data_IF_816527620537
#
_entry.id   IF_816527620537
#
_cell.length_a   1.000
_cell.length_b   1.000
_cell.length_c   1.000
_cell.angle_alpha   90.00
_cell.angle_beta   90.00
_cell.angle_gamma   90.00
#
_symmetry.space_group_name_H-M   'P 1'
#
loop_
_entity.id
_entity.type
_entity.pdbx_description
1 polymer ?
#
# COMPACT_ATOMS: atom_id res chain seq x y z
N UNK A 1 31.55 -15.71 -14.95
CA UNK A 1 30.35 -15.59 -13.86
C UNK A 1 29.28 -14.92 -14.39
N UNK A 2 28.60 -14.70 -15.22
CA UNK A 2 27.76 -14.22 -15.66
C UNK A 2 26.31 -13.80 -14.97
N UNK A 3 26.57 -12.16 -14.24
CA UNK A 3 25.58 -10.99 -13.53
C UNK A 3 24.37 -11.35 -14.68
N UNK A 4 23.43 -12.02 -13.94
CA UNK A 4 21.93 -12.39 -14.75
C UNK A 4 21.74 -11.23 -14.24
N UNK A 5 21.27 -9.99 -14.67
CA UNK A 5 20.52 -8.89 -14.55
C UNK A 5 18.85 -8.98 -14.50
N UNK A 6 18.35 -10.16 -13.27
CA UNK A 6 16.93 -10.15 -13.61
C UNK A 6 16.60 -8.70 -14.04
N UNK A 7 15.98 -8.69 -15.05
CA UNK A 7 15.30 -7.47 -15.52
C UNK A 7 13.86 -7.00 -14.05
N UNK A 8 14.41 -6.05 -13.28
CA UNK A 8 14.19 -5.65 -12.17
C UNK A 8 12.41 -4.63 -12.47
N UNK A 9 11.29 -5.21 -12.14
CA UNK A 9 10.11 -5.49 -12.49
C UNK A 9 10.08 -3.74 -11.91
N UNK A 10 8.98 -2.93 -12.12
CA UNK A 10 8.60 -1.94 -11.33
C UNK A 10 7.43 -1.44 -10.10
N UNK A 11 7.90 -1.34 -8.98
CA UNK A 11 7.43 -0.91 -7.86
C UNK A 11 5.97 0.21 -7.83
N UNK A 12 4.45 0.11 -7.87
CA UNK A 12 3.80 1.15 -7.67
C UNK A 12 3.32 1.06 -6.26
N UNK A 13 3.55 2.26 -5.75
CA UNK A 13 2.69 2.47 -3.96
C UNK A 13 1.84 3.47 -4.22
N UNK A 14 0.56 2.47 -3.58
CA UNK A 14 -0.77 3.46 -3.80
C UNK A 14 -0.82 3.66 -1.96
N UNK A 15 -0.97 4.89 -1.59
CA UNK A 15 -1.18 4.92 -0.04
C UNK A 15 -2.16 6.05 0.01
N UNK A 16 -3.20 6.07 0.99
CA UNK A 16 -3.66 7.39 1.13
C UNK A 16 -4.62 7.49 2.63
N UNK A 17 -5.33 8.26 3.51
CA UNK A 17 -6.22 7.77 4.45
C UNK A 17 -7.39 6.85 4.91
N UNK A 18 -7.05 6.40 5.44
CA UNK A 18 -8.26 5.49 5.45
C UNK A 18 -9.67 5.51 5.20
N UNK A 19 -10.44 4.87 4.04
CA UNK A 19 -11.46 5.28 3.63
C UNK A 19 -11.66 6.37 2.51
N UNK A 20 -10.60 6.61 1.73
CA UNK A 20 -10.17 7.44 0.46
C UNK A 20 -10.54 6.83 -0.96
N UNK A 21 -10.56 5.38 -0.99
CA UNK A 21 -11.25 4.17 -2.38
C UNK A 21 -9.73 3.89 -2.69
N UNK A 22 -8.96 3.82 -1.87
CA UNK A 22 -7.48 3.31 -2.44
C UNK A 22 -7.34 2.07 -2.50
N UNK A 23 -7.98 1.02 -2.40
CA UNK A 23 -8.21 -0.39 -2.11
C UNK A 23 -9.05 -0.35 -3.44
N UNK A 24 -10.22 0.21 -3.99
CA UNK A 24 -10.84 -0.22 -4.95
C UNK A 24 -10.34 0.03 -5.80
N UNK A 25 -9.04 1.37 -6.38
CA UNK A 25 -8.70 1.49 -7.53
C UNK A 25 -7.48 0.62 -7.72
N UNK A 26 -6.44 0.18 -6.60
CA UNK A 26 -5.82 -0.88 -6.70
C UNK A 26 -6.42 -1.86 -7.33
N UNK A 27 -7.10 -2.51 -6.65
CA UNK A 27 -7.98 -4.19 -7.68
C UNK A 27 -8.42 -3.45 -8.66
N UNK A 28 -9.22 -2.63 -9.16
CA UNK A 28 -9.23 -1.72 -10.50
C UNK A 28 -8.14 -2.36 -11.42
N UNK A 29 -6.77 -1.87 -11.03
CA UNK A 29 -5.43 -2.08 -11.63
C UNK A 29 -5.45 -3.39 -11.61
N UNK A 30 -5.47 -4.04 -10.73
CA UNK A 30 -4.77 -5.33 -10.49
C UNK A 30 -5.87 -6.00 -11.99
N UNK A 31 -6.82 -5.99 -12.10
CA UNK A 31 -7.68 -6.58 -12.97
C UNK A 31 -7.69 -6.10 -14.34
N UNK A 32 -6.53 -5.55 -14.58
CA UNK A 32 -6.17 -5.11 -16.18
C UNK A 32 -5.21 -5.80 -16.78
N UNK A 33 -5.02 -7.22 -17.28
CA UNK A 33 -3.96 -7.56 -17.84
C UNK A 33 -2.66 -7.20 -18.42
N UNK A 34 -2.89 -6.05 -18.95
CA UNK A 34 -1.88 -5.15 -19.94
C UNK A 34 -0.57 -4.94 -18.96
N UNK A 35 -1.30 -4.41 -17.90
CA UNK A 35 -0.39 -3.87 -16.67
C UNK A 35 0.52 -4.97 -15.60
N UNK A 36 0.00 -6.03 -16.36
CA UNK A 36 0.99 -6.91 -15.97
C UNK A 36 1.11 -7.27 -14.26
N UNK A 37 0.60 -6.76 -13.41
CA UNK A 37 0.91 -6.47 -11.95
C UNK A 37 0.25 -7.86 -11.04
N UNK A 38 1.08 -7.42 -10.03
CA UNK A 38 0.87 -8.36 -8.86
C UNK A 38 0.56 -8.11 -7.89
N UNK A 39 0.09 -8.23 -6.62
CA UNK A 39 -0.23 -7.84 -5.42
C UNK A 39 1.21 -8.54 -4.37
N UNK A 40 1.23 -7.01 -3.71
CA UNK A 40 2.33 -7.54 -2.67
C UNK A 40 1.37 -8.04 -1.51
N UNK A 41 2.13 -9.00 -0.80
CA UNK A 41 0.90 -9.27 0.74
C UNK A 41 1.80 -8.73 1.86
N UNK A 42 1.33 -8.20 2.58
CA UNK A 42 2.11 -7.83 4.07
C UNK A 42 1.74 -8.30 5.03
N UNK A 43 3.02 -8.32 5.59
CA UNK A 43 3.14 -9.08 7.08
C UNK A 43 2.63 -8.12 7.84
N UNK A 44 2.17 -8.54 9.33
CA UNK A 44 1.27 -8.19 10.09
C UNK A 44 1.64 -8.49 11.53
N UNK A 45 1.86 -8.40 12.67
CA UNK A 45 1.64 -8.63 14.20
C UNK A 45 0.27 -8.77 14.93
N UNK A 46 -0.56 -8.26 14.05
CA UNK A 46 -1.96 -8.30 14.40
C UNK A 46 -2.74 -9.96 13.81
N UNK A 47 -3.30 -9.89 15.23
CA UNK A 47 -4.52 -11.23 14.53
C UNK A 47 -5.34 -10.88 13.74
N UNK A 48 -5.68 -11.85 12.93
CA UNK A 48 -6.72 -12.08 12.18
C UNK A 48 -7.81 -11.54 12.07
N UNK A 49 -8.64 -10.40 11.08
CA UNK A 49 -9.94 -10.36 11.51
C UNK A 49 -10.95 -10.90 10.88
N UNK A 50 -12.05 -11.07 11.55
CA UNK A 50 -13.29 -12.01 10.86
C UNK A 50 -12.71 -13.06 9.68
N UNK A 51 -12.60 -13.11 7.98
CA UNK A 51 -12.76 -13.99 7.53
C UNK A 51 -11.56 -13.76 7.18
N UNK A 52 -9.98 -12.94 7.11
CA UNK A 52 -8.80 -12.66 6.90
C UNK A 52 -8.22 -14.17 6.75
N UNK A 53 -7.35 -14.54 5.83
CA UNK A 53 -6.33 -15.47 5.36
C UNK A 53 -4.95 -15.51 5.35
N UNK A 54 -4.27 -16.02 6.67
CA UNK A 54 -2.85 -16.33 5.98
C UNK A 54 -2.33 -16.62 4.61
N UNK A 55 -1.77 -15.91 4.26
CA UNK A 55 -1.08 -15.79 3.15
C UNK A 55 -1.87 -15.45 1.51
N UNK A 56 -3.09 -14.83 2.31
CA UNK A 56 -4.10 -14.29 1.20
C UNK A 56 -4.26 -12.49 1.34
N UNK A 57 -4.73 -12.37 2.03
CA UNK A 57 -4.45 -10.89 3.31
C UNK A 57 -3.68 -10.18 3.99
N UNK A 58 -3.21 -11.25 4.29
CA UNK A 58 -1.83 -11.02 5.20
C UNK A 58 -0.88 -11.98 5.20
N UNK A 59 0.28 -12.12 5.42
CA UNK A 59 1.32 -13.04 6.25
C UNK A 59 1.12 -12.52 7.93
N UNK A 60 0.17 -13.44 8.72
CA UNK A 60 0.13 -13.21 10.09
C UNK A 60 1.23 -14.17 10.52
N UNK A 61 2.31 -12.75 11.36
CA UNK A 61 3.12 -13.45 12.00
C UNK A 61 3.29 -13.26 13.51
N UNK A 62 4.11 -13.89 14.11
CA UNK A 62 4.29 -13.58 15.58
C UNK A 62 5.17 -12.46 15.81
N UNK A 63 5.07 -11.96 17.17
CA UNK A 63 6.50 -11.34 17.61
C UNK A 63 7.51 -11.85 17.20
N UNK A 64 7.57 -12.65 17.79
CA UNK A 64 8.87 -13.51 17.74
C UNK A 64 9.65 -13.55 16.15
N UNK A 65 8.81 -14.18 14.96
CA UNK A 65 8.99 -13.86 13.85
C UNK A 65 9.09 -12.67 13.23
N UNK A 66 8.47 -11.75 14.02
CA UNK A 66 8.73 -10.62 13.69
C UNK A 66 10.38 -9.78 13.55
N UNK A 67 10.66 -9.96 14.89
CA UNK A 67 11.98 -9.76 15.67
C UNK A 67 13.02 -10.49 14.60
N UNK A 68 12.78 -11.69 14.44
CA UNK A 68 13.89 -12.24 13.50
C UNK A 68 13.27 -11.84 12.15
N UNK A 69 12.74 -11.65 11.88
CA UNK A 69 13.14 -10.71 10.56
C UNK A 69 13.60 -9.22 10.51
N UNK A 70 13.28 -8.94 11.54
CA UNK A 70 14.13 -7.37 11.55
C UNK A 70 15.76 -8.01 11.86
N UNK A 71 16.15 -8.70 12.47
CA UNK A 71 17.43 -9.45 12.54
C UNK A 71 17.89 -9.37 11.41
N UNK A 72 17.40 -10.44 10.68
CA UNK A 72 18.37 -10.74 9.53
C UNK A 72 18.05 -9.69 8.60
N UNK A 73 17.46 -8.81 8.91
CA UNK A 73 17.05 -7.76 8.07
C UNK A 73 16.25 -7.87 6.37
N UNK A 74 15.42 -8.92 6.57
CA UNK A 74 14.45 -9.69 5.66
C UNK A 74 13.45 -8.58 5.20
N UNK A 75 13.30 -7.19 5.87
CA UNK A 75 12.17 -6.28 5.15
C UNK A 75 12.72 -5.40 4.43
N UNK A 76 11.84 -4.72 3.49
CA UNK A 76 12.06 -3.77 2.87
C UNK A 76 11.56 -2.84 3.64
N UNK A 77 10.24 -2.70 4.50
CA UNK A 77 9.86 -1.60 5.52
C UNK A 77 9.28 -2.10 6.22
N UNK A 78 9.04 -1.60 7.49
CA UNK A 78 8.34 -1.69 7.99
C UNK A 78 7.53 -0.67 9.07
N UNK A 79 6.72 -0.62 9.92
CA UNK A 79 5.90 0.55 10.51
C UNK A 79 5.11 -0.04 11.52
N UNK A 80 4.83 0.63 12.88
CA UNK A 80 3.50 0.82 13.84
C UNK A 80 3.03 1.53 13.40
N UNK A 81 1.44 0.72 12.83
CA UNK A 81 0.51 1.43 12.20
C UNK A 81 -0.19 2.22 13.59
N UNK A 82 -0.55 1.70 14.26
CA UNK A 82 -1.20 1.64 16.06
C UNK A 82 -0.46 0.35 17.30
N UNK A 83 -0.81 0.90 18.07
CA UNK A 83 -0.06 0.42 18.99
C UNK A 83 0.19 -1.28 19.47
N UNK A 84 1.20 -1.66 19.12
CA UNK A 84 1.88 -2.38 19.25
C UNK A 84 1.18 -3.58 17.73
N UNK A 85 0.66 -3.17 16.78
CA UNK A 85 0.22 -3.74 14.95
C UNK A 85 1.59 -3.29 14.29
N UNK A 86 2.83 -4.07 14.00
CA UNK A 86 2.99 -3.60 12.80
C UNK A 86 2.92 -4.22 11.81
N UNK A 87 3.04 -3.49 10.73
CA UNK A 87 2.84 -4.08 9.35
C UNK A 87 3.77 -3.67 8.25
N UNK A 88 4.77 -4.71 7.74
CA UNK A 88 5.66 -4.56 7.14
C UNK A 88 5.93 -5.53 5.76
N UNK A 89 6.71 -5.26 4.81
CA UNK A 89 6.85 -5.50 3.27
C UNK A 89 8.39 -6.34 3.74
N UNK A 90 8.22 -7.99 3.20
CA UNK A 90 8.77 -8.79 2.98
C UNK A 90 10.16 -8.42 1.84
N UNK A 91 11.17 -8.56 1.89
CA UNK A 91 12.20 -8.75 0.23
C UNK A 91 11.76 -9.80 -0.60
N UNK A 92 11.67 -10.81 0.58
CA UNK A 92 11.03 -12.36 -0.42
C UNK A 92 9.87 -12.02 -1.30
N UNK A 93 9.36 -11.16 -0.75
CA UNK A 93 7.42 -11.49 -1.77
C UNK A 93 8.09 -9.99 -2.99
N UNK A 94 8.91 -8.99 -2.96
CA UNK A 94 9.23 -8.46 -3.94
C UNK A 94 9.86 -9.44 -4.97
N UNK A 95 11.09 -10.32 -4.28
CA UNK A 95 11.90 -10.88 -5.20
C UNK A 95 10.32 -11.92 -6.10
N UNK A 96 9.56 -12.30 -4.91
CA UNK A 96 8.86 -13.38 -5.63
C UNK A 96 7.86 -13.00 -6.99
N UNK A 97 7.38 -11.47 -6.95
CA UNK A 97 6.98 -11.01 -8.12
C UNK A 97 7.95 -10.69 -9.20
N UNK A 98 8.66 -10.37 -8.78
CA UNK A 98 9.79 -10.10 -10.08
C UNK A 98 10.49 -10.88 -10.60
N UNK A 99 10.25 -12.20 -10.07
CA UNK A 99 10.99 -13.82 -10.13
C UNK A 99 9.50 -14.34 -11.16
N UNK A 100 8.21 -13.66 -11.42
CA UNK A 100 7.89 -13.96 -12.57
C UNK A 100 7.50 -12.79 -13.42
N UNK A 101 8.32 -12.14 -13.53
CA UNK A 101 8.33 -10.87 -14.75
C UNK A 101 7.09 -10.14 -14.25
N UNK A 102 6.63 -9.72 -13.10
CA UNK A 102 5.79 -8.82 -13.25
C UNK A 102 6.08 -7.78 -12.43
N UNK A 103 5.47 -6.64 -12.74
CA UNK A 103 5.35 -5.48 -11.14
C UNK A 103 4.70 -5.75 -10.46
N UNK A 104 5.13 -4.89 -9.33
CA UNK A 104 4.22 -5.09 -7.69
C UNK A 104 3.44 -4.43 -7.55
N UNK A 105 2.67 -4.10 -6.61
CA UNK A 105 1.84 -3.24 -6.37
C UNK A 105 1.48 -3.38 -5.48
N UNK A 106 1.25 -2.49 -4.43
CA UNK A 106 1.36 -2.46 -2.87
C UNK A 106 -0.01 -1.11 -2.56
N UNK A 107 -1.01 -1.83 -1.76
CA UNK A 107 -2.04 -0.99 -0.99
C UNK A 107 -1.32 -0.52 0.60
N UNK A 108 -0.53 0.09 0.82
CA UNK A 108 0.15 0.35 1.50
C UNK A 108 -0.16 1.83 2.82
N UNK A 109 0.07 2.02 3.72
CA UNK A 109 0.11 3.20 4.58
C UNK A 109 0.64 4.00 4.39
N UNK A 110 0.96 5.57 4.47
CA UNK A 110 1.67 6.59 3.72
C UNK A 110 2.94 6.45 4.25
N UNK A 111 3.41 6.34 5.68
CA UNK A 111 4.86 5.75 5.95
C UNK A 111 5.54 4.59 5.31
N UNK A 112 5.27 3.46 5.27
CA UNK A 112 5.54 2.72 4.69
C UNK A 112 5.96 2.97 3.06
N UNK A 113 4.81 3.45 2.29
CA UNK A 113 4.89 3.55 0.88
C UNK A 113 5.99 4.88 0.65
N UNK A 114 5.86 5.70 1.53
CA UNK A 114 7.43 6.64 1.62
C UNK A 114 8.43 5.73 2.09
N UNK A 115 8.71 4.79 2.47
CA UNK A 115 9.91 4.28 2.58
C UNK A 115 10.57 3.47 1.54
N UNK A 116 9.47 2.85 0.91
CA UNK A 116 10.01 2.33 -0.42
C UNK A 116 9.90 2.75 -1.04
N UNK A 117 9.33 3.74 -1.81
CA UNK A 117 10.03 5.32 -2.95
C UNK A 117 11.55 5.93 -2.22
N UNK A 118 11.89 5.84 -1.09
CA UNK A 118 13.05 6.41 -0.49
C UNK A 118 14.13 5.20 -0.92
N UNK A 119 13.81 4.19 -0.56
CA UNK A 119 14.36 2.84 -0.96
C UNK A 119 14.81 2.56 -2.63
N UNK A 120 14.06 2.64 -3.33
CA UNK A 120 14.18 2.66 -4.43
C UNK A 120 13.49 3.78 -5.19
N UNK A 121 13.98 4.55 -5.28
CA UNK A 121 13.71 5.74 -6.08
C UNK A 121 13.49 5.92 -7.64
N UNK A 122 13.94 5.08 -8.25
CA UNK A 122 14.27 5.16 -9.63
C UNK A 122 13.12 3.48 -9.89
N UNK A 123 13.17 3.17 -9.44
CA UNK A 123 11.78 1.80 -9.65
C UNK A 123 10.21 1.97 -8.89
N UNK A 124 9.99 3.05 -8.41
CA UNK A 124 9.03 3.35 -7.68
C UNK A 124 8.47 4.65 -8.50
N UNK A 125 6.88 4.58 -8.58
CA UNK A 125 5.97 5.34 -8.47
C UNK A 125 5.20 4.92 -7.22
N UNK A 126 5.15 6.71 -6.39
CA UNK A 126 4.50 6.31 -5.27
C UNK A 126 3.04 7.75 -5.48
N UNK A 127 1.71 6.56 -5.51
CA UNK A 127 0.48 7.73 -5.69
C UNK A 127 -0.30 7.87 -4.54
N UNK A 128 -0.43 9.16 -4.04
CA UNK A 128 -1.31 9.25 -3.11
C UNK A 128 -2.53 9.72 -3.45
N UNK A 129 -3.63 8.79 -2.77
CA UNK A 129 -5.22 8.88 -3.42
C UNK A 129 -5.63 9.57 -2.27
N UNK A 130 -6.19 10.79 -2.84
CA UNK A 130 -6.77 12.11 -2.43
C UNK A 130 -8.46 11.79 -1.72
N UNK A 131 -9.31 11.98 -0.67
CA UNK A 131 -10.16 11.79 -0.93
C UNK A 131 -11.04 13.40 -0.85
N UNK A 132 -12.26 13.31 -1.71
CA UNK A 132 -12.74 14.61 -1.83
C UNK A 132 -12.48 15.86 -0.60
N UNK A 133 -12.72 15.58 0.91
CA UNK A 133 -12.85 16.29 1.99
C UNK A 133 -12.72 15.60 3.19
N UNK A 134 -12.37 15.85 4.34
CA UNK A 134 -12.38 15.47 5.14
C UNK A 134 -13.48 15.27 6.17
N UNK A 135 -14.44 16.23 5.24
CA UNK A 135 -15.77 15.48 5.76
C UNK A 135 -16.65 14.38 5.02
N UNK A 136 -15.86 14.03 4.28
CA UNK A 136 -16.75 12.89 3.49
C UNK A 136 -15.62 11.59 3.73
N UNK A 137 -14.60 12.06 4.34
CA UNK A 137 -13.76 10.89 4.85
C UNK A 137 -14.56 10.20 6.00
N UNK A 138 -14.69 11.12 7.46
CA UNK A 138 -15.59 11.17 8.40
C UNK A 138 -16.85 10.53 7.88
N UNK A 139 -17.59 10.95 7.08
CA UNK A 139 -19.04 10.71 6.98
C UNK A 139 -18.77 8.68 6.36
N UNK A 140 -17.64 8.77 5.60
CA UNK A 140 -17.29 7.09 5.28
C UNK A 140 -16.71 6.35 6.16
N UNK A 141 -16.17 7.01 7.60
CA UNK A 141 -15.51 6.11 8.31
C UNK A 141 -17.38 5.56 9.16
N UNK A 142 -17.54 6.78 9.59
CA UNK A 142 -18.68 6.92 10.60
C UNK A 142 -19.51 5.36 9.89
N UNK A 143 -19.63 5.36 8.80
CA UNK A 143 -21.04 4.41 7.83
C UNK A 143 -20.58 3.27 7.73
N UNK A 144 -18.98 2.72 8.06
CA UNK A 144 -18.47 1.43 7.79
C UNK A 144 -18.40 0.70 8.96
N UNK A 145 -18.38 1.74 10.06
CA UNK A 145 -17.72 1.28 11.43
C UNK A 145 -19.09 0.50 12.20
N UNK A 146 -18.78 -0.35 12.90
CA UNK A 146 -18.96 -0.37 14.36
C UNK A 146 -18.27 -0.33 15.51
N UNK A 147 -17.41 0.64 15.16
CA UNK A 147 -16.21 0.79 16.19
C UNK A 147 -16.28 2.36 16.96
N UNK A 148 -16.08 2.30 18.06
CA UNK A 148 -16.23 3.58 18.91
C UNK A 148 -15.77 4.74 18.55
N UNK A 149 -17.39 6.02 18.73
CA UNK A 149 -16.78 6.81 18.13
C UNK A 149 -15.22 7.89 18.65
N UNK A 150 -14.57 7.36 20.03
CA UNK A 150 -13.37 7.08 19.87
C UNK A 150 -12.20 6.95 18.83
N UNK A 151 -12.36 5.72 18.60
CA UNK A 151 -11.54 4.97 17.53
C UNK A 151 -11.76 6.03 15.88
N UNK A 152 -13.05 6.27 16.10
CA UNK A 152 -13.23 7.00 14.95
C UNK A 152 -12.47 8.07 14.64
N UNK A 153 -12.59 8.93 15.78
CA UNK A 153 -11.60 10.44 15.93
C UNK A 153 -10.51 10.38 16.14
N UNK A 154 -10.03 9.02 16.73
CA UNK A 154 -8.70 8.60 16.27
C UNK A 154 -8.17 8.30 14.35
N UNK A 155 -8.39 7.67 14.13
CA UNK A 155 -8.45 7.50 12.77
C UNK A 155 -8.89 8.92 11.90
N UNK A 156 -9.28 9.77 12.47
CA UNK A 156 -9.76 10.50 11.27
C UNK A 156 -8.72 11.82 11.81
N UNK A 157 -8.27 12.22 12.69
CA UNK A 157 -6.85 12.65 13.71
C UNK A 157 -5.43 12.31 13.11
N UNK A 158 -5.89 10.68 12.55
CA UNK A 158 -4.46 10.27 11.64
C UNK A 158 -4.70 10.83 9.99
N UNK A 159 -5.79 10.74 9.47
CA UNK A 159 -5.90 10.91 8.22
C UNK A 159 -5.94 12.60 8.30
N UNK A 160 -5.95 13.30 8.81
CA UNK A 160 -5.36 14.91 8.51
C UNK A 160 -3.67 14.92 8.49
N UNK A 161 -3.12 14.08 9.48
CA UNK A 161 -1.76 14.22 9.59
C UNK A 161 -1.25 13.47 8.18
N UNK A 162 -1.63 12.41 7.78
CA UNK A 162 -1.84 11.88 6.45
C UNK A 162 -1.97 12.84 5.67
N UNK A 163 -2.57 13.70 4.94
CA UNK A 163 -2.94 14.49 3.87
C UNK A 163 -1.70 15.52 4.11
N UNK A 164 -1.60 15.85 5.26
CA UNK A 164 0.01 16.78 5.15
C UNK A 164 0.88 16.43 4.08
N UNK A 165 1.06 14.88 4.09
CA UNK A 165 2.56 14.19 3.63
C UNK A 165 1.79 14.31 1.98
N UNK A 166 1.15 14.65 1.62
CA UNK A 166 0.65 14.05 0.08
C UNK A 166 2.25 14.49 -0.92
N UNK A 167 2.22 16.09 -0.85
CA UNK A 167 3.28 16.61 -1.58
C UNK A 167 4.32 15.75 -1.33
N UNK A 168 4.57 14.48 -0.87
CA UNK A 168 6.07 13.93 -0.80
C UNK A 168 5.87 12.62 -1.73
N UNK A 169 4.80 12.39 -2.56
CA UNK A 169 4.54 11.84 -3.16
C UNK A 169 4.28 12.35 -4.06
N UNK A 170 5.21 11.57 -5.50
CA UNK A 170 5.03 11.40 -6.91
C UNK A 170 4.34 12.05 -7.83
N UNK A 171 2.59 11.92 -7.20
CA UNK A 171 1.60 12.00 -7.90
C UNK A 171 0.28 12.18 -6.97
N UNK A 172 -0.65 12.88 -7.11
CA UNK A 172 -2.35 12.86 -6.11
C UNK A 172 -2.55 12.89 -7.10
N UNK A 173 -3.78 11.55 -6.96
CA UNK A 173 -5.19 11.35 -7.75
C UNK A 173 -5.88 11.78 -6.68
N UNK A 174 -7.39 12.53 -6.85
CA UNK A 174 -7.82 12.97 -6.53
C UNK A 174 -9.35 12.25 -6.74
N UNK A 175 -9.73 11.54 -5.47
CA UNK A 175 -11.03 10.87 -6.07
C UNK A 175 -11.70 11.34 -5.33
N UNK A 176 -12.68 12.53 -6.50
CA UNK A 176 -13.63 12.79 -6.42
C UNK A 176 -15.01 11.87 -6.81
N UNK A 177 -14.72 11.65 -8.08
CA UNK A 177 -15.36 10.36 -8.71
C UNK A 177 -14.52 9.39 -8.80
N UNK A 178 -15.19 8.63 -8.85
CA UNK A 178 -14.11 6.27 -8.59
C UNK A 178 -14.43 6.61 -9.69
N UNK A 179 -14.93 6.71 -11.35
CA UNK A 179 -14.41 5.78 -12.53
C UNK A 179 -13.01 6.86 -13.09
N UNK A 180 -13.38 8.25 -12.79
CA UNK A 180 -12.04 9.33 -13.52
C UNK A 180 -11.45 8.84 -12.41
N UNK A 181 -10.96 8.62 -11.15
CA UNK A 181 -9.79 8.43 -10.21
C UNK A 181 -9.64 6.85 -11.02
N UNK A 182 -10.31 5.72 -11.13
CA UNK A 182 -9.67 4.92 -11.60
C UNK A 182 -9.44 4.81 -13.14
N UNK A 183 -9.51 5.70 -14.04
CA UNK A 183 -9.03 6.19 -15.32
C UNK A 183 -7.77 6.99 -15.26
N UNK A 184 -7.61 7.41 -14.48
CA UNK A 184 -6.46 8.32 -14.00
C UNK A 184 -4.99 7.58 -13.44
N UNK A 185 -5.99 6.40 -12.48
CA UNK A 185 -4.26 5.43 -11.78
C UNK A 185 -4.41 4.38 -13.44
N UNK A 186 -4.73 3.92 -14.32
CA UNK A 186 -4.56 3.28 -15.27
C UNK A 186 -4.04 4.04 -16.32
N UNK A 187 -3.99 5.43 -16.57
CA UNK A 187 -2.92 6.07 -17.49
C UNK A 187 -1.77 6.54 -16.87
N UNK A 188 -1.96 6.45 -15.27
CA UNK A 188 -0.58 6.61 -14.76
C UNK A 188 0.66 5.48 -14.72
N UNK A 189 -0.11 4.59 -14.20
CA UNK A 189 0.82 3.48 -14.40
C UNK A 189 1.27 2.64 -15.71
N UNK A 190 0.25 2.97 -16.69
CA UNK A 190 0.31 2.60 -18.31
C UNK A 190 2.23 3.44 -18.78
N UNK A 191 1.74 4.15 -18.45
CA UNK A 191 2.63 5.42 -18.46
C UNK A 191 4.48 5.23 -18.05
N UNK A 192 4.21 5.36 -17.07
CA UNK A 192 5.44 4.54 -16.07
C UNK A 192 5.90 3.21 -15.94
N UNK A 193 4.93 1.79 -16.01
CA UNK A 193 5.71 0.69 -16.61
C UNK A 193 6.45 0.51 -17.99
N UNK A 194 6.19 2.09 -19.04
CA UNK A 194 6.72 2.00 -20.28
C UNK A 194 7.84 2.41 -20.34
N UNK A 195 8.07 3.02 -19.36
CA UNK A 195 9.51 3.52 -19.35
C UNK A 195 10.46 2.65 -18.64
#
# INVERSE_FOLDING_TARGET
ITHNTMNKGKLLVFSAPSGSGKTTIVRHLLAQPDLNLEFSISCTTRKPRGEEVHGKDYYFISWDEFKKHIKAEEFVEWEEVYTDNFYCTLKAEVERIWALGKHVIFDIDVAGGLRIKHKFPNETLAVFVKPPSVDELKRRLKQRSTESEHKINMRIAKASVELATAPQFDTIIKNYDLEVAKEDAYKLVKDFISK
#
